data_IF_825550901899
#
_entry.id   IF_825550901899
#
_cell.length_a   1.000
_cell.length_b   1.000
_cell.length_c   1.000
_cell.angle_alpha   90.00
_cell.angle_beta   90.00
_cell.angle_gamma   90.00
#
_symmetry.space_group_name_H-M   'P 1'
#
loop_
_entity.id
_entity.type
_entity.pdbx_description
1 polymer ?
#
# COMPACT_ATOMS: atom_id res chain seq x y z
N UNK A 1 -41.27 -2.72 31.00
CA UNK A 1 -41.04 -4.35 31.58
C UNK A 1 -41.71 -4.58 33.40
N UNK A 2 -42.08 -5.79 33.42
CA UNK A 2 -42.67 -5.88 34.44
C UNK A 2 -41.79 -7.24 35.16
N UNK A 3 -41.56 -7.33 36.77
CA UNK A 3 -41.08 -8.44 37.56
C UNK A 3 -42.47 -9.16 37.53
N UNK A 4 -41.73 -10.39 37.34
CA UNK A 4 -42.43 -11.43 37.65
C UNK A 4 -43.04 -12.10 39.11
N UNK A 5 -41.82 -11.26 40.09
CA UNK A 5 -42.23 -10.99 41.55
C UNK A 5 -41.96 -9.55 41.99
N UNK A 6 -42.41 -9.08 42.89
CA UNK A 6 -41.73 -7.43 43.38
C UNK A 6 -40.71 -7.79 44.45
N UNK A 7 -39.92 -7.06 43.74
CA UNK A 7 -38.18 -6.78 44.35
C UNK A 7 -38.37 -5.53 45.52
N UNK A 8 -37.38 -5.43 46.35
CA UNK A 8 -37.23 -4.94 47.44
C UNK A 8 -36.05 -3.73 47.42
N UNK A 9 -36.22 -2.63 47.42
CA UNK A 9 -34.95 -1.25 47.25
C UNK A 9 -34.42 -1.46 48.71
N UNK A 10 -33.43 -1.08 48.64
CA UNK A 10 -32.77 -0.80 49.72
C UNK A 10 -32.98 0.10 51.08
N UNK A 11 -34.46 0.67 50.57
CA UNK A 11 -35.19 1.97 51.07
C UNK A 11 -36.51 0.87 52.06
N UNK A 12 -37.00 -0.50 51.60
CA UNK A 12 -37.86 -0.95 52.15
C UNK A 12 -39.09 -1.05 51.34
N UNK A 13 -39.09 -0.53 50.34
CA UNK A 13 -39.84 -0.45 49.04
C UNK A 13 -40.36 -1.86 47.96
N UNK A 14 -41.79 -1.88 48.10
CA UNK A 14 -41.89 -3.04 46.74
C UNK A 14 -42.00 -2.27 45.39
N UNK A 15 -41.23 -3.06 44.80
CA UNK A 15 -41.63 -2.48 43.12
C UNK A 15 -41.44 -4.11 42.35
N UNK A 16 -42.95 -3.58 40.97
CA UNK A 16 -42.77 -4.30 39.63
C UNK A 16 -42.13 -3.95 39.20
N UNK A 17 -42.37 -2.97 38.32
CA UNK A 17 -41.82 -2.24 37.44
C UNK A 17 -39.48 -2.42 37.33
N UNK A 18 -39.17 -2.90 36.35
CA UNK A 18 -37.76 -3.01 36.10
C UNK A 18 -37.55 -2.19 35.58
N UNK A 19 -38.10 -1.62 34.74
CA UNK A 19 -37.76 -0.41 33.75
C UNK A 19 -38.95 -0.24 32.43
N UNK A 20 -37.93 0.28 31.65
CA UNK A 20 -38.56 0.94 30.27
C UNK A 20 -37.46 0.21 29.03
N UNK A 21 -38.05 0.14 27.86
CA UNK A 21 -36.81 -0.41 26.67
C UNK A 21 -37.21 -0.14 25.82
N UNK A 22 -36.91 0.83 25.06
CA UNK A 22 -36.83 1.12 24.08
C UNK A 22 -36.01 0.82 22.72
N UNK A 23 -36.42 0.43 21.62
CA UNK A 23 -35.93 -0.71 20.49
C UNK A 23 -35.98 0.13 19.41
N UNK A 24 -34.67 0.70 18.81
CA UNK A 24 -35.13 1.70 17.19
C UNK A 24 -35.18 0.59 16.21
N UNK A 25 -35.79 0.97 15.41
CA UNK A 25 -35.84 -0.46 14.15
C UNK A 25 -35.58 0.68 13.17
N UNK A 26 -34.43 0.39 12.49
CA UNK A 26 -34.30 1.26 11.30
C UNK A 26 -35.07 0.79 9.96
N UNK A 27 -35.88 1.89 9.64
CA UNK A 27 -37.11 1.57 8.18
C UNK A 27 -36.36 2.19 6.99
N UNK A 28 -36.19 1.50 6.01
CA UNK A 28 -35.59 2.23 4.81
C UNK A 28 -37.18 2.70 3.80
N UNK A 29 -36.54 4.00 3.06
CA UNK A 29 -37.43 4.15 1.97
C UNK A 29 -38.33 2.89 1.14
N UNK A 30 -37.77 2.27 0.73
CA UNK A 30 -37.83 0.76 0.21
C UNK A 30 -38.58 -0.31 1.17
N UNK A 31 -38.78 -0.14 2.53
CA UNK A 31 -39.29 -1.49 3.50
C UNK A 31 -40.58 -0.96 3.04
N UNK A 32 -41.01 -2.67 2.75
CA UNK A 32 -42.52 -2.78 2.11
C UNK A 32 -42.84 -3.29 3.69
N UNK A 33 -44.49 -3.01 4.13
CA UNK A 33 -45.21 -3.39 5.35
C UNK A 33 -44.52 -5.12 5.86
N UNK A 34 -44.44 -5.98 5.27
CA UNK A 34 -44.06 -7.32 5.05
C UNK A 34 -42.73 -7.21 5.24
N UNK A 35 -41.80 -6.52 5.08
CA UNK A 35 -40.34 -6.49 5.48
C UNK A 35 -40.44 -5.88 6.83
N UNK A 36 -40.93 -4.69 6.97
CA UNK A 36 -41.09 -4.79 8.40
C UNK A 36 -41.36 -5.48 9.86
N UNK A 37 -42.63 -6.34 8.81
CA UNK A 37 -43.47 -7.46 9.76
C UNK A 37 -42.17 -8.27 10.02
N UNK A 38 -41.15 -8.69 9.29
CA UNK A 38 -40.10 -9.37 9.07
C UNK A 38 -39.26 -8.84 10.56
N UNK A 39 -38.87 -8.33 9.93
CA UNK A 39 -37.91 -7.26 10.57
C UNK A 39 -38.34 -7.31 12.67
N UNK A 40 -39.49 -6.73 12.78
CA UNK A 40 -40.47 -6.96 13.88
C UNK A 40 -40.17 -8.38 14.65
N UNK A 41 -40.43 -8.97 13.71
CA UNK A 41 -40.88 -10.89 14.44
C UNK A 41 -39.07 -11.52 14.49
N UNK A 42 -38.11 -11.07 13.79
CA UNK A 42 -36.55 -11.12 14.40
C UNK A 42 -36.20 -10.68 15.57
N UNK A 43 -36.97 -9.71 16.21
CA UNK A 43 -36.49 -8.68 17.52
C UNK A 43 -37.45 -9.88 18.50
N UNK A 44 -38.57 -10.44 18.48
CA UNK A 44 -39.75 -11.31 19.24
C UNK A 44 -38.34 -13.07 19.72
N UNK A 45 -37.79 -13.24 18.96
CA UNK A 45 -36.78 -14.44 19.80
C UNK A 45 -35.00 -14.11 19.94
N UNK A 46 -35.15 -12.77 19.81
CA UNK A 46 -33.60 -12.38 20.55
C UNK A 46 -33.76 -12.11 22.41
N UNK A 47 -33.32 -14.00 22.73
CA UNK A 47 -33.46 -14.11 24.07
C UNK A 47 -32.89 -12.69 24.56
N UNK A 48 -33.11 -11.69 25.39
CA UNK A 48 -32.16 -10.59 25.93
C UNK A 48 -31.81 -11.36 26.90
N UNK A 49 -30.22 -11.86 26.99
CA UNK A 49 -29.91 -12.46 27.96
C UNK A 49 -28.99 -11.54 29.17
N UNK A 50 -30.32 -11.35 30.12
CA UNK A 50 -29.92 -10.59 30.93
C UNK A 50 -29.05 -11.35 32.13
N UNK A 51 -27.91 -11.87 31.86
CA UNK A 51 -27.28 -12.47 31.98
C UNK A 51 -25.49 -11.46 32.95
N UNK A 52 -25.77 -11.10 34.07
CA UNK A 52 -24.57 -10.00 34.72
C UNK A 52 -23.37 -11.46 34.59
N UNK A 53 -23.37 -11.95 33.64
CA UNK A 53 -21.51 -11.71 33.08
C UNK A 53 -20.60 -10.91 32.85
N UNK A 54 -20.07 -10.48 34.04
CA UNK A 54 -18.48 -9.81 33.73
C UNK A 54 -18.07 -9.83 32.93
N UNK A 55 -17.94 -9.82 31.54
CA UNK A 55 -17.16 -9.91 30.44
C UNK A 55 -17.22 -8.60 29.92
N UNK A 56 -15.44 -7.62 31.01
CA UNK A 56 -14.78 -6.82 30.23
C UNK A 56 -14.54 -6.07 29.16
N UNK A 57 -15.66 -6.40 27.90
CA UNK A 57 -14.95 -5.90 26.43
C UNK A 57 -16.66 -6.07 26.20
N UNK A 58 -16.81 -4.68 25.52
CA UNK A 58 -17.53 -4.53 24.72
C UNK A 58 -17.04 -4.81 22.71
N UNK A 59 -17.40 -6.01 22.74
CA UNK A 59 -17.15 -6.98 21.68
C UNK A 59 -18.13 -6.24 21.02
N UNK A 60 -17.58 -5.57 19.61
CA UNK A 60 -18.41 -4.82 19.10
C UNK A 60 -18.09 -5.36 17.54
N UNK A 61 -18.93 -6.07 17.22
CA UNK A 61 -18.76 -7.06 16.12
C UNK A 61 -18.96 -6.30 14.40
N UNK A 62 -18.03 -6.76 13.81
CA UNK A 62 -17.60 -5.85 12.49
C UNK A 62 -18.52 -5.75 11.68
N UNK A 63 -19.12 -4.44 11.07
CA UNK A 63 -19.60 -4.56 9.82
C UNK A 63 -18.83 -4.30 8.77
N UNK A 64 -19.10 -5.39 7.53
CA UNK A 64 -18.17 -4.88 6.55
C UNK A 64 -19.21 -3.80 5.54
N UNK A 65 -18.53 -2.99 4.81
CA UNK A 65 -19.00 -2.00 3.44
C UNK A 65 -18.04 -2.51 2.51
N UNK A 66 -19.43 -2.74 1.80
CA UNK A 66 -19.17 -3.56 0.23
C UNK A 66 -17.85 -2.35 -0.41
N UNK A 67 -17.30 -3.42 -1.51
CA UNK A 67 -16.34 -2.87 -2.34
C UNK A 67 -17.16 -1.94 -3.38
N UNK A 68 -16.24 -0.49 -3.41
CA UNK A 68 -16.76 -0.15 -5.06
C UNK A 68 -15.39 -0.13 -5.71
N UNK A 69 -15.51 -1.02 -6.30
CA UNK A 69 -14.49 -0.85 -8.04
C UNK A 69 -14.76 0.59 -8.56
N UNK A 70 -13.82 1.10 -8.68
CA UNK A 70 -13.67 1.85 -9.33
C UNK A 70 -12.04 2.75 -9.63
N UNK A 71 -11.20 2.30 -10.94
CA UNK A 71 -9.88 2.23 -11.06
C UNK A 71 -8.87 1.91 -10.01
N UNK A 72 -8.87 0.47 -9.87
CA UNK A 72 -7.37 -0.23 -10.08
C UNK A 72 -6.56 0.61 -8.94
N UNK A 73 -6.59 0.76 -7.94
CA UNK A 73 -5.65 0.57 -6.90
C UNK A 73 -6.62 0.52 -5.33
N UNK A 74 -6.28 -0.67 -4.98
CA UNK A 74 -7.53 -0.67 -3.55
C UNK A 74 -6.66 0.38 -2.47
N UNK A 75 -6.83 0.99 -2.51
CA UNK A 75 -6.61 1.99 -1.00
C UNK A 75 -7.75 1.83 -0.14
N UNK A 76 -6.92 1.05 0.71
CA UNK A 76 -7.13 0.27 2.09
C UNK A 76 -8.47 0.10 2.51
N UNK A 77 -9.11 -0.98 2.74
CA UNK A 77 -10.57 -1.12 3.53
C UNK A 77 -9.84 -0.57 5.10
N UNK A 78 -10.81 0.46 5.61
CA UNK A 78 -10.40 1.11 7.03
C UNK A 78 -10.32 -0.16 7.92
N UNK A 79 -8.85 -0.39 8.27
CA UNK A 79 -8.65 -1.63 9.15
C UNK A 79 -8.30 -1.45 10.27
N UNK A 80 -9.54 -1.46 11.34
CA UNK A 80 -8.94 -0.46 12.68
C UNK A 80 -7.63 -1.80 13.26
N UNK A 81 -6.93 -0.68 13.41
CA UNK A 81 -5.79 -1.51 14.04
C UNK A 81 -4.86 -2.21 12.99
N UNK A 82 -5.14 -2.31 11.74
CA UNK A 82 -4.29 -3.07 10.80
C UNK A 82 -2.77 -2.27 11.03
N UNK A 83 -1.83 -3.33 10.70
CA UNK A 83 -0.51 -3.11 10.30
C UNK A 83 -1.11 -2.50 8.53
N UNK A 84 0.04 -1.53 8.16
CA UNK A 84 -0.51 -1.48 6.66
C UNK A 84 1.22 -1.56 5.87
N UNK A 85 0.94 -2.85 4.87
CA UNK A 85 2.48 -3.10 4.20
C UNK A 85 2.12 -2.76 2.96
N UNK A 86 3.01 -1.65 2.38
CA UNK A 86 3.69 -1.12 1.26
C UNK A 86 5.08 -1.35 1.18
N UNK A 87 4.96 -2.09 -0.42
CA UNK A 87 6.32 -2.75 -1.21
C UNK A 87 6.36 -1.41 -2.40
N UNK A 88 7.94 -1.10 -2.43
CA UNK A 88 7.95 -0.37 -3.50
C UNK A 88 9.28 -0.85 -4.00
N UNK A 89 9.44 -0.94 -5.45
CA UNK A 89 10.21 -1.53 -6.08
C UNK A 89 11.23 -0.71 -6.09
N UNK A 90 12.59 -1.56 -5.78
CA UNK A 90 13.53 -0.47 -5.81
C UNK A 90 14.79 -0.84 -6.23
N UNK A 91 14.80 -1.38 -7.26
CA UNK A 91 15.97 -2.04 -8.05
C UNK A 91 15.41 -2.85 -9.62
N UNK A 92 15.98 -3.24 -10.54
CA UNK A 92 15.57 -3.65 -11.80
C UNK A 92 15.24 -5.37 -11.88
N UNK A 93 15.72 -6.06 -10.90
CA UNK A 93 15.27 -7.41 -10.86
C UNK A 93 14.17 -7.56 -9.73
N UNK A 94 13.45 -9.10 -9.61
CA UNK A 94 13.01 -9.55 -9.26
C UNK A 94 13.12 -9.14 -7.97
N UNK A 95 12.02 -9.40 -6.05
CA UNK A 95 12.43 -9.72 -4.88
C UNK A 95 13.50 -8.12 -4.31
N UNK A 96 13.49 -7.60 -4.83
CA UNK A 96 14.53 -5.98 -5.20
C UNK A 96 13.00 -4.93 -4.79
N UNK A 97 12.55 -5.05 -3.25
CA UNK A 97 11.57 -3.95 -2.62
C UNK A 97 12.15 -3.59 -1.08
N UNK A 98 11.36 -2.31 -1.21
CA UNK A 98 11.74 -1.98 -0.38
C UNK A 98 10.42 -1.69 0.56
N UNK A 99 9.93 -2.62 1.62
CA UNK A 99 8.72 -2.71 2.50
C UNK A 99 8.53 -1.62 3.70
N UNK A 100 7.28 -0.87 3.15
CA UNK A 100 7.45 0.22 4.19
C UNK A 100 6.01 -0.60 5.12
N UNK A 101 6.03 -0.46 6.67
CA UNK A 101 5.57 -1.53 7.53
C UNK A 101 5.02 0.08 8.27
N UNK A 102 3.70 0.14 8.31
CA UNK A 102 3.42 1.23 9.56
C UNK A 102 2.32 1.13 10.16
N UNK A 103 1.69 1.67 11.07
CA UNK A 103 0.34 1.54 11.38
C UNK A 103 -0.80 2.64 11.17
N UNK A 104 -2.10 1.87 10.81
CA UNK A 104 -3.46 2.98 10.62
C UNK A 104 -3.07 3.79 11.90
N UNK A 105 -3.57 5.00 11.58
CA UNK A 105 -3.56 6.49 12.42
C UNK A 105 -4.89 7.31 12.69
N UNK A 106 -5.99 6.24 12.92
CA UNK A 106 -7.29 6.70 13.18
C UNK A 106 -8.13 7.04 14.44
N UNK A 107 -8.71 7.56 14.78
CA UNK A 107 -9.15 8.18 15.93
C UNK A 107 -8.93 7.07 17.24
N UNK A 108 -9.44 5.44 16.57
CA UNK A 108 -9.69 4.55 17.92
C UNK A 108 -8.41 3.75 17.76
N UNK A 109 -7.29 4.09 16.44
CA UNK A 109 -5.89 3.20 16.68
C UNK A 109 -5.29 4.17 17.41
N UNK A 110 -5.41 5.29 17.81
CA UNK A 110 -5.19 6.57 18.50
C UNK A 110 -5.51 6.84 20.09
N UNK A 111 -6.27 5.73 20.09
CA UNK A 111 -7.34 5.52 21.54
C UNK A 111 -7.80 7.20 21.89
N UNK A 112 -8.17 7.72 21.05
CA UNK A 112 -9.02 9.30 21.36
C UNK A 112 -10.39 9.42 20.55
N UNK A 113 -11.01 8.08 20.57
CA UNK A 113 -12.46 7.82 19.38
C UNK A 113 -13.59 8.31 20.99
N UNK A 114 -13.04 8.60 22.04
CA UNK A 114 -14.17 8.80 23.19
C UNK A 114 -13.60 9.05 24.48
N UNK A 115 -12.67 10.46 23.42
CA UNK A 115 -11.93 11.50 24.41
C UNK A 115 -13.31 12.68 25.28
N UNK A 116 -13.35 13.07 26.32
CA UNK A 116 -14.31 14.04 26.83
C UNK A 116 -13.52 15.19 27.57
N UNK A 117 -13.87 15.96 27.89
CA UNK A 117 -13.99 17.33 27.99
C UNK A 117 -14.77 18.02 28.97
N UNK A 118 -16.33 17.42 29.28
CA UNK A 118 -17.40 18.31 29.96
C UNK A 118 -16.74 18.37 31.39
N UNK A 119 -16.09 17.11 31.94
CA UNK A 119 -15.39 17.61 33.35
C UNK A 119 -14.05 17.92 33.64
N UNK A 120 -13.56 17.86 34.79
CA UNK A 120 -12.04 18.65 34.93
C UNK A 120 -11.74 17.11 35.07
N UNK A 121 -11.85 16.27 35.41
CA UNK A 121 -11.70 14.93 35.88
C UNK A 121 -11.74 13.98 34.12
N UNK A 122 -12.49 14.20 33.55
CA UNK A 122 -12.45 13.83 31.65
C UNK A 122 -11.37 14.32 31.01
N UNK A 123 -11.11 15.89 31.02
CA UNK A 123 -10.18 17.13 30.87
C UNK A 123 -8.84 16.33 30.91
N UNK A 124 -8.57 16.59 32.65
CA UNK A 124 -7.04 15.54 32.74
C UNK A 124 -6.91 14.02 32.24
N UNK A 125 -7.85 12.86 32.03
CA UNK A 125 -7.53 12.16 31.14
C UNK A 125 -7.73 12.08 29.50
N UNK A 126 -8.51 13.38 29.22
CA UNK A 126 -8.40 13.73 28.16
C UNK A 126 -6.73 14.04 27.22
N UNK A 127 -5.74 14.96 28.13
CA UNK A 127 -4.99 15.39 27.75
C UNK A 127 -3.68 14.15 28.02
N UNK A 128 -4.02 13.31 28.60
CA UNK A 128 -3.33 11.97 29.15
C UNK A 128 -3.53 11.27 27.64
N UNK A 129 -4.62 11.13 27.26
CA UNK A 129 -4.52 10.16 26.13
C UNK A 129 -4.34 10.93 24.69
N UNK A 130 -4.43 12.36 24.14
CA UNK A 130 -3.87 12.61 23.51
C UNK A 130 -2.60 13.03 23.55
N UNK A 131 -1.22 13.24 24.85
CA UNK A 131 -0.28 13.09 24.49
C UNK A 131 0.05 11.87 24.59
N UNK A 132 -0.85 10.50 24.64
CA UNK A 132 0.00 9.58 24.03
C UNK A 132 -0.05 8.97 22.80
N UNK A 133 -1.29 9.66 21.95
CA UNK A 133 -1.39 9.33 20.72
C UNK A 133 -0.75 10.42 19.94
N UNK A 134 0.23 11.72 20.46
CA UNK A 134 0.97 12.24 19.93
C UNK A 134 2.03 11.71 19.83
N UNK A 135 2.55 10.51 20.92
CA UNK A 135 3.67 9.65 20.92
C UNK A 135 3.91 8.97 19.71
N UNK A 136 2.51 8.56 20.02
CA UNK A 136 2.13 7.49 18.63
C UNK A 136 2.75 8.03 16.97
N UNK A 137 2.31 8.87 16.94
CA UNK A 137 2.35 10.00 15.49
C UNK A 137 4.17 10.35 15.57
N UNK A 138 4.30 10.81 16.57
CA UNK A 138 5.84 11.22 16.51
C UNK A 138 6.91 9.56 15.96
N UNK A 139 6.25 8.74 16.86
CA UNK A 139 7.07 7.32 16.66
C UNK A 139 6.96 6.99 15.09
N UNK A 140 5.58 7.25 14.96
CA UNK A 140 5.67 6.74 13.58
C UNK A 140 6.16 7.62 12.48
N UNK A 141 6.20 9.28 12.08
CA UNK A 141 7.19 10.43 11.63
C UNK A 141 8.47 9.52 11.78
N UNK A 142 9.08 9.49 13.09
CA UNK A 142 10.33 9.04 12.88
C UNK A 142 11.11 7.67 11.78
N UNK A 143 9.78 6.55 12.00
CA UNK A 143 9.84 5.32 11.03
C UNK A 143 9.77 6.47 9.42
N UNK A 144 9.12 6.75 9.08
CA UNK A 144 9.00 7.50 7.80
C UNK A 144 10.20 8.44 7.63
N UNK A 145 10.92 8.61 8.80
CA UNK A 145 12.20 9.57 7.91
C UNK A 145 13.57 8.75 7.98
N UNK A 146 13.31 7.30 8.61
CA UNK A 146 14.03 6.10 8.91
C UNK A 146 13.66 5.71 6.98
N UNK A 147 12.68 5.34 7.07
CA UNK A 147 12.13 5.14 5.14
C UNK A 147 12.47 6.09 4.18
N UNK A 148 12.35 7.37 4.28
CA UNK A 148 13.00 8.19 3.39
C UNK A 148 14.52 8.11 3.22
N UNK A 149 15.00 7.93 4.23
CA UNK A 149 16.33 7.72 4.10
C UNK A 149 17.26 6.52 3.37
N UNK A 150 16.22 5.79 3.58
CA UNK A 150 16.53 4.22 2.97
C UNK A 150 16.10 4.03 1.24
N UNK A 151 15.15 4.64 0.97
CA UNK A 151 14.81 5.26 -0.30
C UNK A 151 16.01 6.31 -1.08
N UNK A 152 16.35 7.27 -0.18
CA UNK A 152 17.18 8.04 -0.77
C UNK A 152 18.63 7.12 -1.36
N UNK A 153 18.98 6.41 -0.14
CA UNK A 153 20.26 5.81 -0.68
C UNK A 153 20.03 4.71 -1.69
N UNK A 154 19.05 4.13 -1.67
CA UNK A 154 18.34 3.25 -3.11
C UNK A 154 18.09 3.81 -4.06
N UNK A 155 18.13 5.41 -3.86
CA UNK A 155 17.82 6.00 -5.41
C UNK A 155 19.47 6.67 -5.63
N UNK A 156 20.22 6.85 -4.96
CA UNK A 156 21.66 7.53 -5.09
C UNK A 156 22.37 6.08 -5.98
N UNK A 157 21.65 4.53 -5.31
CA UNK A 157 22.57 3.62 -5.97
C UNK A 157 22.02 3.16 -7.38
N UNK A 158 20.25 2.95 -7.82
CA UNK A 158 20.23 3.15 -8.64
C UNK A 158 20.51 3.75 -9.85
N UNK A 159 20.81 5.06 -9.71
CA UNK A 159 21.24 6.51 -10.39
C UNK A 159 22.63 5.66 -10.78
N UNK A 160 23.58 5.82 -9.64
CA UNK A 160 25.14 5.23 -9.99
C UNK A 160 25.17 3.76 -10.98
N UNK A 161 24.48 2.54 -10.99
CA UNK A 161 23.93 1.68 -11.56
C UNK A 161 23.92 1.99 -12.90
N UNK A 162 22.73 2.71 -12.80
CA UNK A 162 22.41 3.69 -14.04
C UNK A 162 23.26 4.20 -15.14
N UNK A 163 23.82 4.76 -14.70
CA UNK A 163 25.49 5.47 -15.35
C UNK A 163 26.17 4.55 -15.61
N UNK A 164 26.49 3.81 -14.42
CA UNK A 164 27.72 2.79 -15.03
C UNK A 164 27.17 1.65 -15.54
N UNK A 165 26.00 1.33 -15.90
CA UNK A 165 25.31 0.56 -17.54
C UNK A 165 25.58 1.17 -18.42
N UNK A 166 24.65 2.47 -18.89
CA UNK A 166 25.09 3.17 -19.70
C UNK A 166 26.88 3.27 -19.98
N UNK A 167 27.32 3.84 -19.28
CA UNK A 167 29.08 3.37 -19.67
C UNK A 167 29.50 2.33 -20.16
N UNK A 168 28.93 1.36 -19.93
CA UNK A 168 29.72 0.43 -20.33
C UNK A 168 28.92 -0.19 -21.44
N UNK A 169 27.31 0.31 -21.53
CA UNK A 169 26.81 -0.62 -22.85
C UNK A 169 27.30 0.56 -24.06
N UNK A 170 27.92 1.72 -23.74
CA UNK A 170 28.65 2.51 -24.95
C UNK A 170 29.50 2.06 -24.92
N UNK A 171 30.42 1.72 -23.96
CA UNK A 171 32.10 1.64 -24.35
C UNK A 171 31.35 0.07 -25.40
N UNK A 172 31.10 -0.86 -25.25
CA UNK A 172 30.58 -2.31 -26.08
C UNK A 172 30.26 -2.01 -27.01
N UNK A 173 29.23 -1.04 -27.53
CA UNK A 173 28.90 -0.58 -28.45
C UNK A 173 29.63 -0.01 -29.51
N UNK A 174 30.41 0.79 -28.86
CA UNK A 174 31.46 1.63 -29.70
C UNK A 174 32.47 0.89 -30.36
N UNK A 175 33.18 -0.18 -29.22
CA UNK A 175 34.19 -1.04 -29.71
C UNK A 175 33.46 -2.40 -30.39
N UNK A 176 32.71 -2.42 -30.46
CA UNK A 176 31.91 -3.68 -31.88
C UNK A 176 31.48 -2.79 -33.02
N UNK A 177 31.20 -1.66 -33.17
CA UNK A 177 31.25 -0.29 -34.19
C UNK A 177 32.63 0.06 -35.03
N UNK A 178 33.57 -0.04 -34.01
CA UNK A 178 35.12 0.35 -34.65
C UNK A 178 35.74 -0.86 -35.33
N UNK A 179 35.48 -2.06 -34.54
CA UNK A 179 35.90 -3.50 -35.02
C UNK A 179 34.83 -3.37 -36.45
N UNK A 180 33.94 -3.41 -36.79
CA UNK A 180 32.87 -3.44 -38.11
C UNK A 180 33.33 -2.16 -38.96
N UNK A 181 33.63 -1.25 -38.76
CA UNK A 181 34.26 0.04 -39.25
C UNK A 181 35.84 -0.03 -39.80
N UNK A 182 36.56 -0.82 -39.04
CA UNK A 182 38.16 -0.95 -39.29
C UNK A 182 37.77 -2.50 -40.10
N UNK A 183 36.76 -3.37 -40.39
CA UNK A 183 36.58 -4.28 -41.24
C UNK A 183 36.47 -4.04 -42.45
N UNK A 184 34.95 -3.13 -42.49
CA UNK A 184 34.79 -2.56 -43.57
C UNK A 184 35.61 -1.56 -44.34
N UNK A 185 36.38 -0.92 -43.67
CA UNK A 185 37.89 0.27 -44.29
C UNK A 185 38.40 -1.02 -45.12
N UNK A 186 38.72 -1.77 -44.43
CA UNK A 186 39.85 -3.13 -45.20
C UNK A 186 39.13 -3.66 -45.98
N UNK A 187 38.05 -4.11 -46.10
CA UNK A 187 37.19 -3.95 -47.24
C UNK A 187 37.30 -3.07 -48.40
N UNK A 188 36.94 -1.93 -48.21
CA UNK A 188 36.66 -1.12 -49.17
C UNK A 188 38.29 -1.15 -50.11
N UNK A 189 39.61 -1.12 -49.04
CA UNK A 189 40.88 -0.87 -49.21
C UNK A 189 41.05 -1.71 -50.34
N UNK A 190 40.57 -3.04 -50.10
CA UNK A 190 40.75 -4.18 -50.74
C UNK A 190 40.11 -4.27 -52.59
N UNK A 191 38.78 -3.52 -52.06
CA UNK A 191 38.30 -3.49 -53.57
C UNK A 191 38.56 -2.17 -54.27
N UNK A 192 39.49 -1.51 -53.91
CA UNK A 192 40.14 -0.12 -54.45
C UNK A 192 41.63 -0.79 -54.65
N UNK A 193 42.16 -1.83 -54.40
CA UNK A 193 43.22 -1.94 -54.64
C UNK A 193 43.26 -3.35 -55.74
N UNK A 194 42.25 -3.91 -55.27
CA UNK A 194 41.66 -5.28 -56.43
C UNK A 194 41.43 -4.40 -57.92
N UNK A 195 40.91 -3.48 -57.86
CA UNK A 195 40.76 -2.03 -59.45
C UNK A 195 41.59 -1.34 -59.33
N UNK A 196 42.78 -1.18 -58.89
CA UNK A 196 44.28 -0.65 -58.97
C UNK A 196 45.29 -1.93 -59.83
N UNK A 197 45.31 -2.91 -58.68
CA UNK A 197 45.39 -4.15 -59.11
C UNK A 197 45.45 -4.61 -60.89
N UNK A 198 43.86 -4.93 -60.80
CA UNK A 198 43.21 -5.48 -62.18
C UNK A 198 43.88 -4.64 -63.46
N UNK A 199 43.86 -2.89 -63.08
CA UNK A 199 44.45 -2.00 -64.13
C UNK A 199 45.85 -2.59 -64.34
N UNK A 200 46.35 -2.46 -63.71
CA UNK A 200 47.93 -3.14 -63.58
C UNK A 200 48.45 -3.92 -64.03
N UNK A 201 47.45 -5.20 -64.21
CA UNK A 201 47.99 -6.61 -64.02
C UNK A 201 47.73 -6.48 -66.10
N UNK A 202 46.51 -5.87 -66.14
CA UNK A 202 46.45 -5.57 -68.08
C UNK A 202 47.43 -4.68 -68.65
N UNK A 203 47.63 -3.99 -67.60
CA UNK A 203 48.76 -3.01 -68.15
C UNK A 203 50.34 -3.40 -68.23
N UNK A 204 50.83 -4.91 -67.83
CA UNK A 204 51.85 -4.98 -67.38
C UNK A 204 52.10 -6.19 -68.49
N UNK A 205 51.01 -7.13 -69.30
CA UNK A 205 51.75 -8.05 -70.36
C UNK A 205 51.55 -6.67 -71.54
N UNK A 206 51.33 -5.59 -71.59
CA UNK A 206 52.00 -4.87 -72.81
C UNK A 206 53.25 -4.20 -72.80
N UNK A 207 53.47 -3.90 -71.69
CA UNK A 207 55.27 -3.33 -71.09
C UNK A 207 55.97 -5.16 -71.80
N UNK A 208 55.50 -5.87 -71.47
CA UNK A 208 56.31 -6.73 -71.89
C UNK A 208 56.67 -7.30 -72.74
N UNK A 209 55.23 -7.05 -73.28
CA UNK A 209 55.15 -7.03 -75.24
C UNK A 209 56.12 -6.20 -75.85
N UNK A 210 56.15 -5.04 -74.68
CA UNK A 210 57.15 -3.42 -75.58
C UNK A 210 58.91 -4.35 -75.69
N UNK A 211 59.02 -4.65 -74.36
CA UNK A 211 60.15 -5.53 -74.05
C UNK A 211 60.74 -6.53 -74.78
N UNK A 212 59.92 -7.67 -75.77
CA UNK A 212 60.05 -8.43 -76.49
C UNK A 212 60.18 -8.41 -78.20
N UNK A 213 60.28 -6.88 -78.14
CA UNK A 213 60.52 -6.65 -79.54
C UNK A 213 62.33 -5.99 -79.87
#
# INVERSE_FOLDING_TARGET
>A
MIADSPYKLNDGSYHTHIGSMTMLIRVSPDDTIEKIKDKLSKIRGLDIDAGNQSTNTPSHTYYYATVYEQDGVIIDSPVYQSIIELNIQNGANENQAIKLIYKSLNLHSLGISSTNSLTKEASESAISQIANALSIVSEQRSIFGAYQNRLEHARYNVDNMSENTQSAESKIRDTDMVKEIVEYSKQQILQQTLHSLFSQANQMPERVLALLK
#
